data_IF_229655515170
#
_entry.id   IF_229655515170
#
_cell.length_a   1.000
_cell.length_b   1.000
_cell.length_c   1.000
_cell.angle_alpha   90.00
_cell.angle_beta   90.00
_cell.angle_gamma   90.00
#
_symmetry.space_group_name_H-M   'P 1'
#
loop_
_entity.id
_entity.type
_entity.pdbx_description
1 polymer ?
#
# COMPACT_ATOMS: atom_id res chain seq x y z
N UNK A 1 9.96 -7.19 15.45
CA UNK A 1 9.34 -8.72 15.40
C UNK A 1 10.39 -9.43 13.61
N UNK A 2 10.42 -10.38 13.50
CA UNK A 2 11.09 -10.76 12.30
C UNK A 2 9.80 -11.86 11.85
N UNK A 3 9.02 -11.75 11.42
CA UNK A 3 7.91 -12.46 11.44
C UNK A 3 8.04 -12.90 9.41
N UNK A 4 8.24 -14.56 9.70
CA UNK A 4 8.43 -15.32 8.38
C UNK A 4 6.84 -15.81 7.90
N UNK A 5 6.08 -14.86 7.21
CA UNK A 5 5.48 -15.31 6.60
C UNK A 5 5.50 -16.20 5.41
N UNK A 6 6.83 -16.75 4.84
CA UNK A 6 6.53 -17.86 3.92
C UNK A 6 6.37 -18.82 4.68
N UNK A 7 6.98 -19.30 5.70
CA UNK A 7 7.19 -20.53 6.89
C UNK A 7 5.81 -20.38 8.04
N UNK A 8 5.20 -19.38 8.41
CA UNK A 8 4.32 -19.20 9.39
C UNK A 8 3.12 -20.40 9.07
N UNK A 9 2.24 -20.14 10.00
CA UNK A 9 0.69 -21.67 9.86
C UNK A 9 -0.46 -20.57 9.43
N UNK A 10 -1.22 -20.79 8.75
CA UNK A 10 -2.11 -19.80 8.40
C UNK A 10 -2.70 -19.37 9.08
N UNK A 11 -3.29 -20.26 10.12
CA UNK A 11 -4.19 -19.84 11.40
C UNK A 11 -3.93 -18.72 12.11
N UNK A 12 -1.83 -18.82 12.25
CA UNK A 12 -1.24 -17.53 12.94
C UNK A 12 -1.38 -16.19 12.29
N UNK A 13 -1.19 -16.17 11.01
CA UNK A 13 -1.39 -15.25 9.97
C UNK A 13 -2.72 -14.33 10.12
N UNK A 14 -3.23 -15.59 10.13
CA UNK A 14 -5.44 -14.57 9.80
C UNK A 14 -5.24 -13.96 11.17
N UNK A 15 -4.85 -14.77 11.97
CA UNK A 15 -5.15 -14.02 13.57
C UNK A 15 -4.07 -12.68 13.57
N UNK A 16 -3.21 -12.89 13.20
CA UNK A 16 -2.18 -11.81 13.19
C UNK A 16 -2.39 -10.50 12.38
N UNK A 17 -3.23 -10.52 11.28
CA UNK A 17 -3.94 -9.40 10.47
C UNK A 17 -5.34 -9.13 11.31
N UNK A 18 -5.99 -10.01 12.05
CA UNK A 18 -7.36 -9.21 12.93
C UNK A 18 -6.97 -8.60 14.19
N UNK A 19 -5.60 -8.92 14.42
CA UNK A 19 -4.75 -8.65 15.82
C UNK A 19 -4.20 -7.10 15.18
N UNK A 20 -3.77 -6.89 14.63
CA UNK A 20 -3.33 -5.65 13.85
C UNK A 20 -4.54 -4.69 13.40
N UNK A 21 -5.54 -5.38 12.72
CA UNK A 21 -6.82 -4.18 13.20
C UNK A 21 -7.38 -3.90 14.12
N UNK A 22 -7.27 -4.48 14.80
CA UNK A 22 -7.89 -4.25 16.37
C UNK A 22 -7.03 -3.53 17.21
N UNK A 23 -5.71 -3.11 16.52
CA UNK A 23 -4.35 -2.69 17.62
C UNK A 23 -4.36 -1.58 17.07
N UNK A 24 -4.68 -0.75 15.80
CA UNK A 24 -4.52 0.32 15.13
C UNK A 24 -3.41 0.33 13.92
N UNK A 25 -3.53 -0.85 13.44
CA UNK A 25 -2.58 -1.03 12.13
C UNK A 25 -3.50 -1.21 11.44
N UNK A 26 -4.71 -0.73 10.94
CA UNK A 26 -5.32 -0.41 10.01
C UNK A 26 -4.75 0.47 8.91
N UNK A 27 -4.67 0.52 7.83
CA UNK A 27 -4.29 1.45 7.04
C UNK A 27 -5.07 1.79 5.89
N UNK A 28 -6.48 1.29 5.62
CA UNK A 28 -6.82 1.53 4.57
C UNK A 28 -7.40 0.79 4.40
N UNK A 29 -8.63 0.52 3.52
CA UNK A 29 -10.11 -0.49 3.02
C UNK A 29 -11.32 0.29 3.90
N UNK A 30 -12.96 0.20 3.69
CA UNK A 30 -13.98 0.56 4.07
C UNK A 30 -14.06 -0.47 5.21
N UNK A 31 -15.00 -0.21 6.42
CA UNK A 31 -15.27 -1.67 7.36
C UNK A 31 -16.43 -1.82 7.11
N UNK A 32 -16.35 -3.45 7.10
CA UNK A 32 -16.90 -4.68 6.19
C UNK A 32 -16.43 -4.55 4.69
N UNK A 33 -15.87 -4.43 4.06
CA UNK A 33 -15.29 -4.87 3.10
C UNK A 33 -13.54 -4.99 3.47
N UNK A 34 -12.59 -4.89 2.31
CA UNK A 34 -11.40 -5.82 2.01
C UNK A 34 -10.39 -4.20 3.04
N UNK A 35 -10.18 -5.15 3.95
CA UNK A 35 -9.08 -4.29 4.59
C UNK A 35 -7.74 -4.44 4.36
N UNK A 36 -6.54 -3.44 4.76
CA UNK A 36 -5.07 -3.28 4.41
C UNK A 36 -4.59 -2.77 6.00
N UNK A 37 -3.97 -3.60 6.32
CA UNK A 37 -3.44 -3.58 8.01
C UNK A 37 -1.92 -3.28 7.61
N UNK A 38 -0.88 -2.66 8.53
CA UNK A 38 0.69 -2.46 8.88
C UNK A 38 1.01 -3.78 9.97
N UNK A 39 1.31 -5.36 9.58
CA UNK A 39 2.22 -5.87 10.84
C UNK A 39 2.90 -5.29 10.97
N UNK A 40 4.33 -5.12 10.66
CA UNK A 40 5.34 -4.56 10.89
C UNK A 40 5.96 -2.96 9.39
N UNK A 41 7.31 -2.68 9.85
CA UNK A 41 7.43 -1.67 9.15
C UNK A 41 7.94 -2.15 7.84
N UNK A 42 7.81 -3.46 7.74
CA UNK A 42 8.28 -4.07 6.13
C UNK A 42 6.82 -5.41 5.22
N UNK A 43 6.24 -4.85 6.63
CA UNK A 43 5.01 -6.14 5.65
C UNK A 43 3.58 -5.34 5.93
N UNK A 44 2.68 -6.05 4.65
CA UNK A 44 1.32 -5.14 5.13
C UNK A 44 0.60 -6.26 5.11
N UNK A 45 -0.70 -6.18 5.10
CA UNK A 45 -1.57 -7.75 4.83
C UNK A 45 -2.85 -7.10 4.42
N UNK A 46 -3.51 -7.21 2.95
CA UNK A 46 -4.87 -6.81 2.72
C UNK A 46 -5.46 -8.44 2.67
N UNK A 47 -7.13 -8.24 3.24
CA UNK A 47 -7.57 -9.31 3.80
C UNK A 47 -9.12 -8.85 3.39
N UNK A 48 -10.15 -9.88 3.28
CA UNK A 48 -11.16 -9.82 2.96
C UNK A 48 -12.03 -10.62 1.71
N UNK A 49 -13.57 -10.19 1.29
CA UNK A 49 -14.14 -11.27 0.43
C UNK A 49 -13.60 -11.75 -0.64
N UNK A 50 -13.42 -9.82 -1.09
CA UNK A 50 -12.71 -9.51 -2.74
C UNK A 50 -11.07 -10.13 -2.90
N UNK A 51 -10.35 -10.27 -1.83
CA UNK A 51 -9.12 -10.44 -2.37
C UNK A 51 -8.88 -12.35 -2.62
N UNK A 52 -8.23 -12.04 -3.89
CA UNK A 52 -8.16 -13.25 -4.73
C UNK A 52 -6.45 -13.17 -5.32
N UNK A 53 -6.41 -14.76 -5.52
CA UNK A 53 -5.10 -15.24 -6.01
C UNK A 53 -4.96 -14.22 -7.35
N UNK A 54 -5.84 -13.90 -7.80
CA UNK A 54 -5.62 -13.31 -8.81
C UNK A 54 -5.15 -12.04 -8.78
N UNK A 55 -5.43 -11.07 -8.17
CA UNK A 55 -5.05 -10.11 -7.59
C UNK A 55 -3.47 -10.51 -7.10
N UNK A 56 -3.13 -11.25 -6.30
CA UNK A 56 -1.97 -11.77 -6.00
C UNK A 56 -0.78 -11.43 -7.45
N UNK A 57 -1.27 -12.33 -8.21
CA UNK A 57 -0.77 -12.98 -9.33
C UNK A 57 -0.81 -11.52 -10.22
N UNK A 58 -1.81 -10.79 -10.10
CA UNK A 58 -1.32 -9.26 -11.46
C UNK A 58 -0.73 -8.47 -10.06
N UNK A 59 -0.13 -8.29 -9.08
CA UNK A 59 0.72 -7.72 -8.22
C UNK A 59 1.85 -8.17 -8.49
N UNK A 60 2.47 -9.12 -8.33
CA UNK A 60 3.69 -10.28 -8.83
C UNK A 60 4.40 -10.02 -10.34
N UNK A 61 3.16 -9.93 -11.36
CA UNK A 61 3.45 -9.61 -12.30
C UNK A 61 3.34 -8.07 -12.64
N UNK A 62 2.84 -7.26 -11.86
CA UNK A 62 3.11 -5.53 -12.01
C UNK A 62 4.30 -5.23 -11.26
N UNK A 63 5.32 -6.26 -10.37
CA UNK A 63 6.28 -6.12 -9.36
C UNK A 63 7.47 -6.20 -10.63
N UNK A 64 7.01 -6.65 -11.41
CA UNK A 64 8.03 -7.20 -12.16
C UNK A 64 8.35 -7.05 -13.61
N UNK A 65 7.69 -6.25 -13.78
CA UNK A 65 7.45 -5.67 -15.47
C UNK A 65 7.71 -3.93 -15.28
N UNK A 66 6.85 -3.20 -14.33
CA UNK A 66 7.24 -1.83 -14.08
C UNK A 66 8.86 -1.08 -14.10
N UNK A 67 9.03 0.15 -14.21
CA UNK A 67 10.12 0.92 -14.22
C UNK A 67 9.98 1.55 -12.24
N UNK A 68 11.00 0.82 -11.43
CA UNK A 68 10.90 0.54 -10.19
C UNK A 68 11.28 2.53 -9.77
N UNK A 69 11.70 3.40 -10.88
CA UNK A 69 11.88 4.35 -10.57
C UNK A 69 10.88 5.26 -10.79
N UNK A 70 10.21 4.99 -11.60
CA UNK A 70 8.56 5.44 -11.60
C UNK A 70 7.55 5.51 -10.91
N UNK A 71 7.67 3.84 -10.37
CA UNK A 71 6.09 3.83 -9.53
C UNK A 71 6.93 2.18 -8.76
N UNK A 72 6.95 2.33 -7.11
CA UNK A 72 7.64 1.36 -6.72
C UNK A 72 6.09 0.11 -6.38
N UNK A 73 5.96 -0.93 -6.84
CA UNK A 73 4.98 -2.06 -6.37
C UNK A 73 5.31 -2.71 -5.09
N UNK A 74 4.53 -3.33 -4.55
CA UNK A 74 4.79 -4.13 -3.08
C UNK A 74 5.11 -5.43 -3.72
N UNK A 75 6.12 -5.90 -3.30
CA UNK A 75 6.45 -7.32 -3.32
C UNK A 75 5.64 -8.23 -2.83
N UNK A 76 4.79 -9.39 -3.36
CA UNK A 76 4.29 -10.34 -3.03
C UNK A 76 4.67 -11.16 -2.00
N UNK A 77 4.61 -11.98 -1.17
CA UNK A 77 5.10 -12.34 -0.33
C UNK A 77 4.68 -13.97 0.14
N UNK A 78 3.07 -14.05 0.30
CA UNK A 78 2.08 -14.96 0.48
C UNK A 78 0.83 -14.59 0.03
N UNK A 79 -0.20 -15.46 -0.78
CA UNK A 79 -1.65 -15.54 -0.60
C UNK A 79 -2.06 -17.00 0.25
N UNK A 80 -3.02 -16.55 0.87
CA UNK A 80 -3.68 -17.72 1.47
C UNK A 80 -5.41 -17.28 1.25
N UNK A 81 -6.26 -18.74 1.39
CA UNK A 81 -7.26 -18.59 1.71
C UNK A 81 -7.76 -19.29 2.97
N UNK A 82 -8.81 -18.32 3.59
CA UNK A 82 -9.36 -19.38 4.61
C UNK A 82 -10.39 -20.14 4.29
N UNK A 83 -10.60 -21.34 4.80
CA UNK A 83 -11.94 -22.30 4.34
C UNK A 83 -12.72 -22.34 5.37
N UNK A 84 -12.07 -21.37 6.79
CA UNK A 84 -12.96 -22.20 8.11
C UNK A 84 -13.98 -20.38 8.62
N UNK A 85 -13.32 -19.52 8.62
CA UNK A 85 -14.19 -18.07 8.75
C UNK A 85 -14.27 -18.04 7.10
N UNK A 86 -15.63 -16.99 7.24
CA UNK A 86 -16.07 -16.46 5.68
C UNK A 86 -15.19 -16.91 4.68
N UNK A 87 -15.36 -17.33 3.62
CA UNK A 87 -14.20 -17.09 2.53
C UNK A 87 -13.66 -15.75 2.08
N UNK A 88 -12.30 -15.92 3.30
CA UNK A 88 -11.57 -14.57 2.80
C UNK A 88 -9.96 -15.12 2.20
N UNK A 89 -9.76 -14.24 1.16
CA UNK A 89 -8.54 -14.27 0.73
C UNK A 89 -7.43 -13.04 1.67
N UNK A 90 -6.58 -13.63 1.91
CA UNK A 90 -5.29 -12.77 2.40
C UNK A 90 -4.16 -12.61 1.90
N UNK A 91 -3.88 -11.61 1.63
CA UNK A 91 -2.85 -11.15 0.78
C UNK A 91 -1.50 -10.26 1.70
N UNK A 92 -0.55 -10.78 1.95
CA UNK A 92 0.98 -10.44 2.43
C UNK A 92 1.87 -9.85 1.59
N UNK A 93 2.10 -8.69 1.78
CA UNK A 93 2.99 -7.97 1.06
C UNK A 93 4.22 -7.09 1.33
N UNK A 94 5.02 -6.19 0.77
CA UNK A 94 5.87 -5.62 1.35
C UNK A 94 5.12 -4.62 1.98
N UNK A 95 5.39 -3.51 2.96
CA UNK A 95 4.90 -2.10 3.42
C UNK A 95 6.04 -1.34 2.87
N UNK A 96 5.31 -0.45 2.17
CA UNK A 96 5.88 0.58 1.55
C UNK A 96 5.67 2.16 2.33
N UNK A 97 6.33 2.61 3.47
CA UNK A 97 6.71 4.00 4.06
C UNK A 97 6.23 4.93 3.09
N UNK A 98 5.10 6.03 3.48
CA UNK A 98 4.21 6.47 3.20
C UNK A 98 3.35 7.73 3.48
N UNK A 99 2.97 8.87 3.17
CA UNK A 99 2.02 9.11 3.49
C UNK A 99 0.36 8.74 1.80
N UNK A 100 -0.75 8.55 2.13
CA UNK A 100 -1.39 8.86 1.35
C UNK A 100 -2.01 9.89 0.53
N UNK A 101 -2.58 9.52 -0.76
CA UNK A 101 -2.39 10.92 -1.42
C UNK A 101 -3.46 11.99 -0.78
N UNK A 102 -4.69 11.51 -0.55
CA UNK A 102 -5.84 11.93 0.53
C UNK A 102 -5.73 12.31 1.91
N UNK A 103 -4.11 12.27 2.48
CA UNK A 103 -3.81 12.87 3.58
C UNK A 103 -2.45 13.82 2.99
N UNK A 104 -2.46 13.78 1.89
CA UNK A 104 -1.28 14.84 1.27
C UNK A 104 -1.87 16.59 1.12
N UNK A 105 -1.50 17.34 1.63
CA UNK A 105 -1.65 18.83 1.52
C UNK A 105 -1.41 18.93 -0.06
N UNK A 106 -2.07 18.83 -0.65
CA UNK A 106 -1.84 18.99 -2.58
C UNK A 106 -1.37 20.80 -2.55
N UNK A 107 -1.72 21.80 -1.73
CA UNK A 107 -1.17 23.30 -2.10
C UNK A 107 -0.24 23.42 -1.62
N UNK A 108 0.67 22.70 -0.38
CA UNK A 108 1.66 22.64 0.09
C UNK A 108 2.59 21.99 -0.39
N UNK A 109 2.21 20.89 -1.88
CA UNK A 109 3.11 20.14 -2.46
C UNK A 109 3.31 20.77 -3.87
N UNK A 110 3.83 21.56 -4.08
CA UNK A 110 3.49 22.36 -5.61
C UNK A 110 4.10 21.32 -6.75
N UNK A 111 5.25 20.60 -6.57
CA UNK A 111 5.85 19.71 -7.15
C UNK A 111 5.25 18.47 -7.94
N UNK A 112 4.25 17.93 -6.47
CA UNK A 112 3.62 17.04 -7.17
C UNK A 112 2.50 17.27 -8.12
N UNK A 113 1.83 18.80 -8.01
CA UNK A 113 1.34 19.21 -9.06
C UNK A 113 1.39 19.67 -10.48
N UNK A 114 3.00 20.46 -10.35
CA UNK A 114 3.11 21.30 -11.65
C UNK A 114 4.63 20.16 -12.31
N UNK A 115 5.09 19.07 -11.74
CA UNK A 115 5.87 18.07 -12.20
C UNK A 115 6.96 19.23 -12.53
N UNK A 116 7.65 19.65 -12.05
CA UNK A 116 9.51 20.63 -11.96
C UNK A 116 8.68 21.39 -13.19
N UNK A 117 7.62 22.01 -13.80
CA UNK A 117 7.83 23.38 -14.09
C UNK A 117 7.89 25.13 -13.25
N UNK A 118 8.96 24.96 -13.48
CA UNK A 118 9.51 26.19 -12.57
C UNK A 118 8.03 27.61 -12.97
N UNK A 119 7.57 28.50 -12.66
CA UNK A 119 6.98 29.38 -12.75
C UNK A 119 8.05 29.99 -13.89
N UNK A 120 7.58 30.49 -14.96
CA UNK A 120 7.90 31.54 -15.48
C UNK A 120 8.82 32.38 -15.26
N UNK A 121 10.37 33.02 -15.25
CA UNK A 121 10.09 33.81 -14.80
C UNK A 121 9.81 35.11 -15.18
N UNK A 122 9.38 36.37 -13.97
CA UNK A 122 8.27 37.31 -14.50
C UNK A 122 9.34 38.48 -15.17
N UNK A 123 8.86 38.84 -16.29
CA UNK A 123 9.84 39.99 -16.69
C UNK A 123 9.88 40.74 -15.64
N UNK A 124 11.51 41.15 -15.93
CA UNK A 124 11.59 42.62 -14.73
C UNK A 124 10.87 43.84 -15.47
N UNK A 125 10.34 44.33 -14.74
CA UNK A 125 9.58 45.79 -15.34
C UNK A 125 10.54 46.70 -15.41
N UNK A 126 11.66 47.37 -16.22
CA UNK A 126 12.28 47.96 -16.54
C UNK A 126 11.44 48.99 -16.90
N UNK A 127 10.70 49.90 -16.27
CA UNK A 127 10.53 51.31 -16.85
C UNK A 127 10.45 52.01 -15.59
N UNK A 128 11.58 52.36 -15.64
CA UNK A 128 12.05 53.81 -14.64
C UNK A 128 11.96 54.58 -16.15
N UNK A 129 10.66 55.53 -16.09
CA UNK A 129 11.04 56.83 -16.53
C UNK A 129 9.43 57.40 -15.88
#
# INVERSE_FOLDING_TARGET
MSCDIATASEEWLIDLCHKANKEGGHIGGPRGGDQAVKISDHIAAKFGLGVCASEAAMQEFAYNRVDRNIVRIPKVYRYLESKKRDPHGYLFMEYISGQNLQDVDLEAKEDILYGGITAPEQPSNLLKT
#
